data_IF_117217398769
#
_entry.id   IF_117217398769
#
_cell.length_a   1.000
_cell.length_b   1.000
_cell.length_c   1.000
_cell.angle_alpha   90.00
_cell.angle_beta   90.00
_cell.angle_gamma   90.00
#
_symmetry.space_group_name_H-M   'P 1'
#
loop_
_entity.id
_entity.type
_entity.pdbx_description
1 polymer ?
#
# COMPACT_ATOMS: atom_id res chain seq x y z
N UNK A 1 -14.75 4.69 -12.16
CA UNK A 1 -14.86 5.97 -12.38
C UNK A 1 -13.76 6.62 -12.24
N UNK A 2 -12.84 7.23 -13.18
CA UNK A 2 -11.64 7.58 -13.14
C UNK A 2 -11.95 9.23 -12.85
N UNK A 3 -11.29 9.35 -11.83
CA UNK A 3 -11.34 10.79 -11.33
C UNK A 3 -9.72 11.89 -11.16
N UNK A 4 -9.61 11.80 -12.29
CA UNK A 4 -8.22 13.03 -12.91
C UNK A 4 -8.33 13.16 -14.14
N UNK A 5 -9.71 14.31 -14.71
CA UNK A 5 -9.06 14.64 -15.49
C UNK A 5 -9.56 16.45 -15.35
N UNK A 6 -8.36 16.77 -15.15
CA UNK A 6 -8.24 18.19 -15.53
C UNK A 6 -6.51 18.38 -15.92
N UNK A 7 -6.40 19.38 -17.02
CA UNK A 7 -5.25 19.55 -17.53
C UNK A 7 -4.32 20.56 -17.29
N UNK A 8 -4.34 20.28 -16.21
CA UNK A 8 -3.89 21.68 -14.68
C UNK A 8 -3.25 20.65 -13.65
N UNK A 9 -2.58 21.31 -12.79
CA UNK A 9 -2.26 20.94 -11.35
C UNK A 9 -3.09 20.57 -10.75
N UNK A 10 -3.46 19.49 -10.03
CA UNK A 10 -4.86 19.04 -8.70
C UNK A 10 -5.55 20.68 -8.50
N UNK A 11 -6.37 21.08 -8.18
CA UNK A 11 -6.49 22.01 -7.57
C UNK A 11 -7.67 21.77 -6.93
N UNK A 12 -8.43 20.70 -7.53
CA UNK A 12 -9.54 19.80 -6.99
C UNK A 12 -9.06 18.83 -5.60
N UNK A 13 -8.99 19.10 -4.32
CA UNK A 13 -7.93 18.97 -3.32
C UNK A 13 -9.64 18.11 -2.44
N UNK A 14 -10.64 17.82 -3.30
CA UNK A 14 -11.94 17.90 -2.11
C UNK A 14 -11.79 16.85 -1.73
N UNK A 15 -11.93 15.43 -2.96
CA UNK A 15 -12.00 13.88 -2.48
C UNK A 15 -10.56 13.68 -0.71
N UNK A 16 -9.69 14.48 -1.70
CA UNK A 16 -8.15 13.98 -0.28
C UNK A 16 -8.35 14.69 0.61
N UNK A 17 -8.95 15.75 0.88
CA UNK A 17 -9.58 16.99 2.35
C UNK A 17 -10.28 16.06 2.79
N UNK A 18 -11.64 15.27 1.89
CA UNK A 18 -12.58 14.57 2.92
C UNK A 18 -11.83 13.30 3.61
N UNK A 19 -11.01 12.42 3.22
CA UNK A 19 -10.38 11.36 3.57
C UNK A 19 -9.37 11.94 4.50
N UNK A 20 -8.32 12.91 4.54
CA UNK A 20 -7.76 13.44 5.81
C UNK A 20 -8.15 14.00 6.75
N UNK A 21 -9.53 14.90 6.57
CA UNK A 21 -10.39 15.33 7.56
C UNK A 21 -10.87 14.09 8.62
N UNK A 22 -11.41 13.19 7.94
CA UNK A 22 -11.95 11.75 8.12
C UNK A 22 -11.52 11.28 9.30
N UNK A 23 -9.86 10.75 9.24
CA UNK A 23 -9.20 10.52 9.61
C UNK A 23 -8.65 10.86 11.01
N UNK A 24 -8.47 12.24 10.66
CA UNK A 24 -8.13 13.60 11.59
C UNK A 24 -9.36 13.56 12.65
N UNK A 25 -10.31 13.67 12.37
CA UNK A 25 -11.75 13.64 13.24
C UNK A 25 -12.09 12.28 14.00
N UNK A 26 -11.38 11.40 13.91
CA UNK A 26 -11.81 10.21 14.23
C UNK A 26 -10.39 9.35 14.63
N UNK A 27 -9.37 10.31 15.00
CA UNK A 27 -7.87 10.30 15.94
C UNK A 27 -6.75 8.60 14.76
N UNK A 28 -7.81 8.83 13.56
CA UNK A 28 -6.67 7.76 13.01
C UNK A 28 -5.73 8.13 12.51
N UNK A 29 -4.44 6.77 12.88
CA UNK A 29 -3.37 7.55 11.49
C UNK A 29 -3.69 7.56 9.91
N UNK A 30 -3.56 8.35 9.38
CA UNK A 30 -3.39 8.88 7.85
C UNK A 30 -2.42 8.46 6.50
N UNK A 31 -2.43 7.50 5.82
CA UNK A 31 -1.60 6.77 5.56
C UNK A 31 -1.64 7.97 3.72
N UNK A 32 -0.77 8.38 3.14
CA UNK A 32 -0.99 9.36 2.02
C UNK A 32 -0.76 8.35 1.12
N UNK A 33 -1.73 7.68 -0.06
CA UNK A 33 -1.43 7.01 -0.98
C UNK A 33 -1.57 7.46 -1.92
N UNK A 34 -0.76 8.14 -2.90
CA UNK A 34 0.64 7.84 -3.20
C UNK A 34 1.30 9.01 -3.91
N UNK A 35 2.58 9.00 -3.78
CA UNK A 35 2.96 10.49 -4.53
C UNK A 35 3.87 9.77 -5.72
N UNK A 36 4.43 8.66 -6.11
CA UNK A 36 4.79 8.54 -7.39
C UNK A 36 4.39 6.74 -7.85
N UNK A 37 3.23 6.59 -8.87
CA UNK A 37 3.08 5.25 -9.47
C UNK A 37 3.10 5.20 -11.05
N UNK A 38 2.77 4.38 -11.37
CA UNK A 38 2.72 3.92 -12.86
C UNK A 38 1.43 4.41 -13.48
N UNK A 39 0.34 4.31 -12.59
CA UNK A 39 -0.74 4.41 -13.30
C UNK A 39 -1.22 5.95 -12.34
N UNK A 40 -2.52 6.12 -13.18
CA UNK A 40 -3.10 6.97 -12.94
C UNK A 40 -2.59 8.33 -12.24
N UNK A 41 -1.74 8.61 -13.28
CA UNK A 41 -1.07 10.03 -13.41
C UNK A 41 -1.51 10.89 -14.04
N UNK A 42 -0.98 11.98 -13.74
CA UNK A 42 -2.24 13.35 -14.91
C UNK A 42 -1.50 13.36 -16.54
N UNK A 43 -2.64 12.99 -17.08
CA UNK A 43 -2.36 12.75 -18.40
C UNK A 43 -1.36 13.88 -18.86
N UNK A 44 -1.19 14.83 -18.70
CA UNK A 44 -0.28 15.56 -19.19
C UNK A 44 1.32 15.63 -18.78
N UNK A 45 1.58 15.01 -17.52
CA UNK A 45 2.87 14.68 -17.64
C UNK A 45 3.58 13.79 -18.31
N UNK A 46 2.57 13.05 -18.69
CA UNK A 46 2.72 11.77 -19.39
C UNK A 46 3.26 11.72 -20.86
N UNK A 47 3.11 13.39 -21.26
CA UNK A 47 4.17 13.64 -22.83
C UNK A 47 4.82 14.15 -22.64
N UNK A 48 5.32 14.82 -21.54
CA UNK A 48 6.84 15.16 -21.16
C UNK A 48 7.98 14.46 -20.94
N UNK A 49 9.25 15.13 -21.24
CA UNK A 49 10.45 13.96 -21.47
C UNK A 49 10.60 13.79 -20.06
N UNK A 50 11.15 12.77 -19.56
CA UNK A 50 11.32 12.16 -18.00
C UNK A 50 12.10 13.29 -17.63
N UNK A 51 12.88 14.15 -17.77
CA UNK A 51 13.70 15.43 -17.27
C UNK A 51 12.93 16.48 -16.69
N UNK A 52 11.59 16.34 -17.53
CA UNK A 52 10.69 17.61 -17.37
C UNK A 52 9.33 16.83 -16.23
N UNK A 53 9.06 15.49 -16.44
CA UNK A 53 8.44 14.80 -15.58
C UNK A 53 9.00 15.02 -14.30
N UNK A 54 10.57 14.86 -13.61
CA UNK A 54 11.26 15.04 -12.71
C UNK A 54 11.13 16.11 -11.78
N UNK A 55 10.99 17.64 -13.21
CA UNK A 55 10.40 18.84 -12.70
C UNK A 55 9.40 19.15 -11.99
N UNK A 56 8.49 18.41 -12.31
CA UNK A 56 7.11 18.62 -11.96
C UNK A 56 6.89 17.73 -10.79
N UNK A 57 7.81 16.44 -10.19
CA UNK A 57 7.22 15.63 -9.44
C UNK A 57 8.21 16.33 -7.35
N UNK A 58 8.89 17.06 -7.71
CA UNK A 58 9.36 17.91 -6.34
C UNK A 58 8.26 18.77 -5.85
N UNK A 59 7.76 19.63 -7.09
CA UNK A 59 6.32 20.85 -6.14
C UNK A 59 5.37 19.80 -5.85
N UNK A 60 5.37 18.72 -6.44
CA UNK A 60 3.80 17.93 -5.81
C UNK A 60 4.45 17.71 -4.37
N UNK A 61 5.82 16.74 -4.09
CA UNK A 61 5.68 16.67 -2.80
C UNK A 61 5.74 17.30 -1.89
N UNK A 62 6.45 18.75 -2.02
CA UNK A 62 6.41 20.30 -0.92
C UNK A 62 4.72 20.49 -1.16
N UNK A 63 3.59 20.47 -2.38
CA UNK A 63 2.53 21.29 -1.87
C UNK A 63 1.89 19.89 -0.99
N UNK A 64 1.87 18.70 -1.51
CA UNK A 64 1.28 17.36 -0.11
C UNK A 64 1.84 17.78 1.22
N UNK A 65 2.99 17.74 1.32
CA UNK A 65 3.80 18.17 2.98
C UNK A 65 2.99 19.03 3.62
N UNK A 66 3.02 20.44 3.07
CA UNK A 66 2.43 21.75 3.24
C UNK A 66 1.00 21.62 3.66
N UNK A 67 -0.21 20.42 3.02
CA UNK A 67 -1.00 20.56 2.82
C UNK A 67 -1.66 19.96 4.36
N UNK A 68 -0.93 18.57 4.11
CA UNK A 68 -1.16 17.33 5.10
C UNK A 68 -0.43 17.11 6.22
N UNK A 69 0.16 18.20 7.41
CA UNK A 69 1.76 18.00 8.52
C UNK A 69 1.43 16.79 8.79
N UNK A 70 0.07 15.79 9.27
CA UNK A 70 0.03 15.11 10.29
C UNK A 70 -0.31 13.32 9.25
N UNK A 71 0.46 13.50 8.31
CA UNK A 71 0.60 12.03 7.55
C UNK A 71 1.10 11.21 8.30
N UNK A 72 0.70 9.88 8.52
CA UNK A 72 1.50 8.67 9.45
C UNK A 72 2.54 8.64 9.09
N UNK A 73 2.10 7.78 7.49
CA UNK A 73 2.60 6.77 6.74
C UNK A 73 2.72 7.78 5.25
N UNK A 74 3.96 8.17 4.90
CA UNK A 74 4.22 8.70 3.48
C UNK A 74 4.22 7.17 2.18
N UNK A 75 3.68 6.90 1.36
CA UNK A 75 3.56 6.38 0.30
C UNK A 75 4.28 7.01 -0.43
N UNK A 76 5.71 7.09 -0.51
CA UNK A 76 6.44 7.30 -1.55
C UNK A 76 6.37 7.36 -3.14
N UNK A 77 6.36 5.47 -3.15
CA UNK A 77 6.55 4.98 -4.43
C UNK A 77 5.49 3.45 -4.32
N UNK A 78 4.94 3.09 -5.52
CA UNK A 78 3.90 2.41 -5.43
C UNK A 78 4.26 1.60 -6.78
N UNK A 79 4.25 -0.16 -6.46
CA UNK A 79 4.35 -0.67 -7.48
C UNK A 79 5.72 -0.74 -8.38
N UNK A 80 7.20 -0.93 -8.21
CA UNK A 80 8.22 0.11 -8.46
C UNK A 80 8.77 -1.52 -9.41
N UNK A 81 8.24 -2.37 -9.36
CA UNK A 81 8.58 -3.51 -9.71
C UNK A 81 7.76 -4.35 -10.64
N UNK A 82 6.44 -3.62 -10.94
CA UNK A 82 5.75 -3.62 -11.26
C UNK A 82 4.66 -2.87 -12.31
N UNK A 83 4.62 -1.69 -11.92
CA UNK A 83 4.19 -0.58 -13.05
C UNK A 83 4.58 0.63 -12.38
N UNK A 84 6.25 0.67 -13.04
CA UNK A 84 6.86 1.69 -13.42
C UNK A 84 6.25 2.89 -13.88
N UNK A 85 6.45 4.05 -13.45
CA UNK A 85 6.06 5.41 -14.30
C UNK A 85 6.23 5.90 -15.95
N UNK A 86 7.78 4.79 -15.88
CA UNK A 86 7.93 4.64 -17.77
C UNK A 86 9.13 3.00 -17.40
N UNK A 87 8.46 2.61 -18.21
CA UNK A 87 9.18 1.17 -18.41
C UNK A 87 10.50 0.99 -19.60
N UNK A 88 10.66 2.52 -19.98
CA UNK A 88 11.95 2.94 -20.71
C UNK A 88 12.53 3.30 -20.30
N UNK A 89 12.95 4.05 -18.70
CA UNK A 89 13.71 4.19 -17.93
C UNK A 89 14.40 3.15 -17.45
N UNK A 90 15.48 2.99 -17.48
CA UNK A 90 16.56 1.92 -16.71
C UNK A 90 16.83 2.33 -15.82
N UNK A 91 16.87 3.57 -15.39
CA UNK A 91 16.76 4.01 -13.37
C UNK A 91 15.29 3.67 -12.62
N UNK A 92 14.35 2.55 -13.30
CA UNK A 92 13.63 2.16 -12.88
C UNK A 92 12.73 3.31 -12.27
N UNK A 93 11.92 4.13 -13.61
CA UNK A 93 11.55 5.54 -12.30
C UNK A 93 11.97 6.23 -11.44
N UNK A 94 13.29 6.25 -11.39
CA UNK A 94 14.51 6.97 -10.84
C UNK A 94 14.11 6.72 -8.60
N UNK A 95 13.29 5.95 -8.31
CA UNK A 95 12.77 5.94 -6.85
C UNK A 95 13.64 6.36 -6.01
N UNK A 96 14.92 6.12 -5.72
CA UNK A 96 15.90 6.96 -4.93
C UNK A 96 15.98 8.42 -5.25
N UNK A 97 16.00 9.04 -6.25
CA UNK A 97 15.22 10.38 -6.17
C UNK A 97 14.53 10.42 -5.09
N UNK A 98 13.00 10.24 -5.27
CA UNK A 98 11.99 10.42 -4.99
C UNK A 98 11.58 10.15 -3.59
N UNK A 99 12.27 9.48 -3.02
CA UNK A 99 12.61 8.85 -1.48
C UNK A 99 13.52 10.39 -1.22
N UNK A 100 15.08 10.38 -1.67
CA UNK A 100 15.62 11.82 -1.84
C UNK A 100 14.89 13.24 -1.28
N UNK A 101 13.57 13.27 -2.38
CA UNK A 101 12.78 14.55 -2.30
C UNK A 101 11.44 14.33 -1.10
N UNK A 102 11.70 12.96 -0.79
CA UNK A 102 10.71 12.99 0.44
C UNK A 102 10.91 13.36 1.37
N UNK A 103 12.83 12.58 1.95
CA UNK A 103 13.14 13.50 2.91
C UNK A 103 13.63 14.68 3.08
N UNK A 104 13.46 15.30 1.78
CA UNK A 104 14.03 16.97 1.76
C UNK A 104 12.14 17.75 2.12
N UNK A 105 11.50 17.43 1.61
CA UNK A 105 10.21 17.92 2.09
C UNK A 105 9.05 17.60 2.94
N UNK A 106 9.26 16.10 3.56
CA UNK A 106 8.72 15.42 4.59
C UNK A 106 9.45 15.03 5.76
N UNK A 107 10.53 16.14 5.95
CA UNK A 107 11.70 15.09 7.42
C UNK A 107 10.80 14.48 8.51
N UNK A 108 9.93 14.61 8.90
CA UNK A 108 9.21 14.60 10.05
C UNK A 108 8.22 13.04 9.92
N UNK A 109 8.36 12.69 8.50
CA UNK A 109 6.90 11.18 8.25
C UNK A 109 7.45 10.08 7.96
N UNK A 110 7.26 8.94 8.11
CA UNK A 110 7.46 7.90 7.78
C UNK A 110 7.37 7.90 6.56
N UNK A 111 8.25 7.46 5.68
CA UNK A 111 8.33 6.95 4.32
C UNK A 111 8.42 5.29 4.07
N UNK A 112 7.17 4.97 3.40
CA UNK A 112 6.96 3.91 3.07
C UNK A 112 7.25 3.54 1.40
N UNK A 113 7.79 2.35 0.76
CA UNK A 113 7.47 1.49 -0.29
C UNK A 113 6.53 0.61 -0.69
N UNK A 114 5.86 0.35 -1.97
CA UNK A 114 4.26 -0.57 -1.89
C UNK A 114 5.16 -1.48 -3.30
N UNK A 115 4.37 -2.41 -2.67
CA UNK A 115 4.23 -3.43 -4.22
C UNK A 115 3.41 -4.55 -3.87
N UNK A 116 2.70 -5.20 -5.21
CA UNK A 116 2.57 -6.43 -4.88
C UNK A 116 2.93 -7.67 -5.60
N UNK A 117 2.80 -9.08 -5.25
CA UNK A 117 3.37 -10.15 -5.88
C UNK A 117 4.74 -10.26 -5.41
N UNK A 118 4.93 -9.66 -3.94
CA UNK A 118 6.31 -9.14 -3.72
C UNK A 118 6.64 -11.27 -2.89
N UNK A 119 5.64 -11.43 -2.09
CA UNK A 119 5.70 -12.45 -1.27
C UNK A 119 5.58 -13.69 -1.15
N UNK A 120 4.78 -13.81 -2.53
CA UNK A 120 4.41 -15.04 -3.17
C UNK A 120 5.31 -15.80 -4.39
N UNK A 121 6.31 -15.22 -4.30
CA UNK A 121 7.75 -15.46 -4.94
C UNK A 121 9.02 -14.96 -4.48
N UNK A 122 9.52 -15.72 -4.49
CA UNK A 122 11.13 -15.80 -3.60
C UNK A 122 12.31 -14.45 -4.67
N UNK A 123 12.01 -15.02 -5.79
CA UNK A 123 12.53 -13.98 -6.46
C UNK A 123 11.87 -12.76 -6.64
N UNK A 124 10.46 -12.17 -6.77
CA UNK A 124 9.99 -10.88 -6.60
C UNK A 124 10.47 -10.39 -5.04
N UNK A 125 10.52 -11.06 -3.99
CA UNK A 125 11.31 -10.68 -2.47
C UNK A 125 12.51 -10.46 -2.94
N UNK A 126 13.66 -11.34 -3.56
CA UNK A 126 14.81 -10.64 -3.26
C UNK A 126 14.97 -9.23 -4.32
N UNK A 127 14.21 -9.69 -5.43
CA UNK A 127 14.33 -8.10 -6.30
C UNK A 127 13.80 -6.53 -5.43
N UNK A 128 13.06 -6.90 -4.50
CA UNK A 128 12.38 -5.95 -3.49
C UNK A 128 13.35 -5.28 -2.49
N UNK A 129 14.20 -6.61 -2.29
CA UNK A 129 14.97 -6.37 -0.98
C UNK A 129 16.07 -5.71 -1.44
N UNK A 130 16.64 -5.53 -3.28
CA UNK A 130 17.11 -4.64 -3.54
C UNK A 130 17.58 -3.76 -3.47
N UNK A 131 16.38 -3.36 -4.01
CA UNK A 131 15.59 -1.74 -4.10
C UNK A 131 15.41 -1.25 -2.26
N UNK A 132 15.36 -2.04 -1.49
CA UNK A 132 15.21 -1.73 -0.13
C UNK A 132 16.49 -1.33 0.47
N UNK A 133 17.47 -2.34 -0.08
CA UNK A 133 19.04 -2.06 0.54
C UNK A 133 19.42 -0.25 0.06
N UNK A 134 18.92 -0.57 -1.73
CA UNK A 134 19.32 0.68 -1.92
C UNK A 134 19.45 2.11 -0.82
N UNK A 135 17.95 2.16 -0.66
CA UNK A 135 16.91 2.94 -0.05
C UNK A 135 18.03 3.46 1.53
N UNK A 136 17.78 2.31 2.12
CA UNK A 136 18.36 2.25 3.52
C UNK A 136 20.03 2.44 3.50
N UNK A 137 20.91 2.25 2.14
CA UNK A 137 22.20 2.80 2.57
C UNK A 137 21.87 4.55 2.40
N UNK A 138 20.78 5.04 2.07
CA UNK A 138 20.90 6.35 2.44
C UNK A 138 19.75 6.89 3.47
N UNK A 139 19.24 6.02 4.66
CA UNK A 139 18.35 6.53 5.53
C UNK A 139 17.17 6.82 5.21
N UNK A 140 16.73 6.50 4.04
CA UNK A 140 15.77 7.07 2.82
C UNK A 140 14.31 6.53 3.31
N UNK A 141 14.16 4.73 4.16
CA UNK A 141 13.32 4.11 4.04
C UNK A 141 12.58 3.71 5.43
N UNK A 142 11.71 4.00 5.64
CA UNK A 142 11.16 3.63 7.08
C UNK A 142 10.12 2.75 7.34
N UNK A 143 9.29 1.96 6.19
CA UNK A 143 8.83 0.78 6.64
C UNK A 143 8.35 -0.03 4.61
N UNK A 144 8.25 -1.21 5.42
CA UNK A 144 8.07 -1.73 3.89
C UNK A 144 6.50 -1.81 3.46
N UNK A 145 5.63 -1.69 2.20
CA UNK A 145 4.70 -2.11 2.37
C UNK A 145 4.47 -3.57 1.37
N UNK A 146 3.59 -4.09 1.40
CA UNK A 146 2.91 -5.12 0.23
C UNK A 146 1.54 -5.58 0.32
N UNK A 147 1.01 -5.06 -0.63
CA UNK A 147 -0.30 -5.08 -0.97
C UNK A 147 -1.48 -6.11 -0.28
N UNK A 148 -0.98 -7.74 -0.76
CA UNK A 148 -1.44 -8.70 -0.35
C UNK A 148 -3.16 -8.68 -1.18
N UNK A 149 -3.12 -8.51 -2.42
CA UNK A 149 -4.88 -8.74 -2.73
C UNK A 149 -4.67 -9.98 -2.96
N UNK A 150 -6.21 -10.50 -3.22
CA UNK A 150 -6.97 -12.19 -3.62
C UNK A 150 -5.73 -12.52 -4.18
N UNK A 151 -5.60 -12.12 -5.63
CA UNK A 151 -4.50 -12.85 -6.65
C UNK A 151 -3.47 -13.30 -5.72
N UNK A 152 -2.52 -12.76 -4.82
CA UNK A 152 -1.29 -12.97 -4.60
C UNK A 152 -1.24 -13.90 -3.36
N UNK A 153 -2.63 -14.65 -2.98
CA UNK A 153 -2.76 -15.25 -1.78
C UNK A 153 -3.65 -16.56 -2.42
N UNK A 154 -3.04 -16.96 -3.60
CA UNK A 154 -4.54 -18.33 -3.47
C UNK A 154 -3.87 -19.37 -3.93
N UNK A 155 -4.25 -20.09 -3.08
CA UNK A 155 -3.89 -21.82 -2.59
C UNK A 155 -2.59 -22.35 -3.96
N UNK A 156 -2.22 -21.84 -5.11
CA UNK A 156 -1.48 -22.41 -5.89
C UNK A 156 -0.07 -21.93 -5.19
N UNK A 157 0.11 -21.37 -4.44
CA UNK A 157 1.41 -20.59 -3.67
C UNK A 157 1.32 -21.04 -2.04
N UNK A 158 1.94 -22.18 -1.52
CA UNK A 158 1.51 -22.47 0.00
C UNK A 158 2.03 -21.29 0.77
N UNK A 159 1.33 -21.33 1.76
CA UNK A 159 1.75 -20.00 3.08
C UNK A 159 2.96 -20.01 3.66
N UNK A 160 3.63 -20.99 3.56
CA UNK A 160 5.01 -21.20 3.70
C UNK A 160 5.46 -19.89 3.27
N UNK A 161 5.75 -20.13 1.83
CA UNK A 161 6.37 -19.08 0.65
C UNK A 161 6.27 -17.83 1.13
N UNK A 162 5.38 -17.25 1.23
CA UNK A 162 4.61 -15.78 1.87
C UNK A 162 5.50 -15.91 3.55
N UNK A 163 5.10 -16.39 4.36
CA UNK A 163 5.97 -16.65 5.60
C UNK A 163 7.52 -16.55 5.34
N UNK A 164 8.14 -17.33 4.67
CA UNK A 164 9.75 -17.34 4.60
C UNK A 164 10.31 -15.90 3.56
N UNK A 165 9.45 -15.47 3.18
CA UNK A 165 9.64 -14.45 2.21
C UNK A 165 9.90 -12.82 3.16
N UNK A 166 8.16 -13.11 4.05
CA UNK A 166 7.99 -11.96 5.38
C UNK A 166 9.37 -11.90 6.31
N UNK A 167 9.75 -13.28 6.32
CA UNK A 167 10.60 -13.43 7.40
C UNK A 167 11.92 -12.30 6.81
N UNK A 168 12.15 -13.02 5.40
CA UNK A 168 13.38 -12.23 4.40
C UNK A 168 12.99 -10.16 4.61
N UNK A 169 11.97 -9.89 4.30
CA UNK A 169 11.64 -8.33 4.51
C UNK A 169 12.10 -8.18 5.92
N UNK A 170 11.49 -8.71 7.08
CA UNK A 170 11.69 -8.76 8.69
C UNK A 170 13.33 -8.68 8.85
N UNK A 171 14.21 -9.45 8.34
CA UNK A 171 15.47 -9.03 8.55
C UNK A 171 16.11 -7.86 7.82
N UNK A 172 15.40 -6.84 7.23
CA UNK A 172 15.92 -5.52 6.92
C UNK A 172 15.85 -4.77 8.55
N UNK A 173 15.08 -5.27 9.67
CA UNK A 173 14.97 -4.30 10.57
C UNK A 173 13.70 -3.28 10.43
N UNK A 174 13.09 -3.20 9.33
CA UNK A 174 12.15 -2.00 9.24
C UNK A 174 10.45 -2.71 9.33
N UNK A 175 9.67 -2.04 9.62
CA UNK A 175 8.58 -2.41 10.04
C UNK A 175 7.80 -2.82 8.50
N UNK A 176 6.84 -3.72 8.69
CA UNK A 176 6.08 -4.18 7.51
C UNK A 176 4.62 -3.79 7.66
N UNK A 177 3.96 -3.26 6.45
CA UNK A 177 2.32 -2.87 6.59
C UNK A 177 2.16 -3.83 5.28
N UNK A 178 0.67 -4.55 5.51
CA UNK A 178 0.03 -5.05 4.53
C UNK A 178 -0.78 -3.81 3.99
N UNK A 179 -0.75 -3.44 2.69
CA UNK A 179 -1.65 -2.13 2.19
C UNK A 179 -2.59 -1.99 2.17
N UNK A 180 -2.80 -3.04 1.48
CA UNK A 180 -4.21 -3.25 -0.01
C UNK A 180 -4.88 -4.65 0.79
N UNK A 181 -4.87 -4.81 1.60
CA UNK A 181 -5.62 -6.27 1.63
C UNK A 181 -6.82 -6.65 1.50
N UNK A 182 -7.23 -7.51 0.35
CA UNK A 182 -8.47 -8.78 0.39
C UNK A 182 -8.82 -9.79 -0.34
N UNK A 183 -10.04 -10.61 0.17
CA UNK A 183 -10.11 -11.75 -0.37
C UNK A 183 -11.72 -12.16 -1.52
N UNK A 184 -11.33 -12.54 -2.41
CA UNK A 184 -11.88 -12.77 -3.25
C UNK A 184 -13.11 -14.03 -2.25
N UNK A 185 -15.11 -13.77 -2.83
CA UNK A 185 -16.00 -14.39 -2.01
C UNK A 185 -16.86 -14.63 -2.67
N UNK A 186 -16.58 -15.75 -3.82
CA UNK A 186 -17.47 -16.10 -4.78
C UNK A 186 -18.74 -16.84 -3.86
N UNK A 187 -18.06 -17.63 -2.68
CA UNK A 187 -19.42 -17.82 -1.86
C UNK A 187 -18.53 -17.51 -0.30
N UNK A 188 -19.79 -17.46 0.66
CA UNK A 188 -19.25 -17.29 2.19
C UNK A 188 -18.23 -18.12 2.55
N UNK A 189 -18.79 -19.44 2.41
CA UNK A 189 -17.50 -20.55 2.89
C UNK A 189 -15.99 -19.90 2.51
N UNK A 190 -16.16 -20.27 1.17
CA UNK A 190 -14.49 -20.02 0.25
C UNK A 190 -14.59 -18.63 1.17
N UNK A 191 -14.85 -17.34 1.53
CA UNK A 191 -14.31 -16.49 1.31
C UNK A 191 -13.79 -16.63 3.73
N UNK A 192 -14.93 -17.15 3.55
CA UNK A 192 -14.36 -17.46 5.33
C UNK A 192 -13.29 -18.39 5.41
N UNK A 193 -13.12 -19.40 4.53
CA UNK A 193 -12.00 -20.39 4.47
C UNK A 193 -11.06 -20.07 4.02
N UNK A 194 -10.97 -18.68 3.28
CA UNK A 194 -9.31 -18.15 2.76
C UNK A 194 -9.06 -17.24 4.00
N UNK A 195 -9.57 -16.12 4.25
CA UNK A 195 -9.81 -15.76 5.51
C UNK A 195 -8.95 -16.34 6.60
N UNK A 196 -9.48 -17.67 7.01
CA UNK A 196 -8.94 -18.30 7.90
C UNK A 196 -7.10 -18.62 7.60
N UNK A 197 -7.33 -19.42 6.31
CA UNK A 197 -6.06 -19.64 5.71
C UNK A 197 -5.32 -18.48 6.12
N UNK A 198 -5.18 -17.02 5.37
CA UNK A 198 -4.35 -15.98 4.72
C UNK A 198 -4.00 -15.14 6.13
N UNK A 199 -4.90 -14.74 6.56
CA UNK A 199 -5.04 -13.17 7.59
C UNK A 199 -4.40 -14.04 8.69
N UNK A 200 -4.14 -15.01 9.58
CA UNK A 200 -3.41 -15.38 10.77
C UNK A 200 -1.73 -15.34 10.32
N UNK A 201 -1.74 -15.30 9.52
CA UNK A 201 -0.05 -15.64 9.04
C UNK A 201 0.23 -13.74 9.09
N UNK A 202 -0.22 -13.02 8.57
CA UNK A 202 0.19 -11.57 8.79
C UNK A 202 0.33 -10.89 9.85
N UNK A 203 -1.58 -11.45 10.75
CA UNK A 203 -2.10 -10.55 11.91
C UNK A 203 -0.66 -11.26 12.94
N UNK A 204 -0.06 -12.37 13.06
CA UNK A 204 0.13 -12.87 14.22
C UNK A 204 1.89 -12.21 14.58
N UNK A 205 2.58 -11.89 13.20
CA UNK A 205 3.45 -11.60 13.03
C UNK A 205 4.43 -10.40 14.04
N UNK A 206 5.45 -10.35 14.47
CA UNK A 206 6.00 -9.17 15.75
C UNK A 206 6.14 -8.46 14.24
N UNK A 207 7.20 -8.59 13.18
CA UNK A 207 7.61 -7.47 12.19
C UNK A 207 5.93 -6.83 11.47
N UNK A 208 5.30 -7.30 11.86
CA UNK A 208 3.87 -6.71 11.30
C UNK A 208 3.45 -5.56 12.27
N UNK A 209 3.18 -3.95 11.65
CA UNK A 209 2.64 -3.04 11.99
C UNK A 209 1.33 -2.58 11.96
N UNK A 210 0.78 -3.26 10.76
CA UNK A 210 -0.44 -2.78 10.77
C UNK A 210 -0.91 -3.24 9.18
N UNK A 211 -2.33 -3.76 9.09
CA UNK A 211 -3.06 -4.12 8.11
C UNK A 211 -4.27 -3.39 7.35
N UNK A 212 -4.55 -2.93 6.21
CA UNK A 212 -5.29 -2.18 5.63
C UNK A 212 -5.80 -3.01 5.03
N UNK A 213 -7.10 -2.94 4.69
CA UNK A 213 -8.55 -3.78 3.86
C UNK A 213 -8.85 -2.84 2.59
N UNK A 214 -8.86 -3.16 2.00
CA UNK A 214 -8.74 -2.40 0.45
C UNK A 214 -10.43 -2.24 -0.40
N UNK A 215 -11.01 -1.94 1.04
CA UNK A 215 -12.51 -1.76 1.09
C UNK A 215 -13.08 -2.99 1.86
N UNK A 216 -14.17 -2.76 1.98
CA UNK A 216 -15.32 -3.69 3.10
C UNK A 216 -16.62 -3.83 2.33
N UNK A 217 -16.99 -3.05 1.64
CA UNK A 217 -18.11 -2.79 1.12
C UNK A 217 -18.34 -2.63 -0.34
N UNK A 218 -19.67 -3.21 -0.76
CA UNK A 218 -19.73 -2.84 -2.11
C UNK A 218 -19.36 -1.66 -2.78
N UNK A 219 -18.76 -1.50 -4.40
CA UNK A 219 -18.09 -0.77 -4.92
C UNK A 219 -16.38 -0.50 -4.51
N UNK A 220 -16.07 -1.58 -4.04
CA UNK A 220 -14.37 -1.68 -3.85
C UNK A 220 -13.70 -2.25 -5.00
N UNK A 221 -12.56 -2.14 -5.43
CA UNK A 221 -11.85 -3.01 -6.41
C UNK A 221 -12.25 -3.82 -7.02
N UNK A 222 -12.48 -4.69 -6.17
CA UNK A 222 -12.55 -6.13 -6.21
C UNK A 222 -14.08 -6.76 -5.82
N UNK A 223 -14.91 -5.84 -6.54
CA UNK A 223 -16.51 -5.72 -6.27
C UNK A 223 -17.13 -6.91 -7.16
N UNK A 224 -16.64 -7.20 -8.22
CA UNK A 224 -16.77 -8.61 -8.96
C UNK A 224 -16.71 -9.84 -8.23
N UNK A 225 -15.45 -9.91 -8.00
CA UNK A 225 -15.21 -11.04 -7.05
C UNK A 225 -15.77 -10.82 -5.54
N UNK A 226 -16.77 -10.22 -5.80
CA UNK A 226 -17.55 -9.99 -4.24
C UNK A 226 -16.37 -9.73 -2.99
N UNK A 227 -15.06 -9.37 -3.08
CA UNK A 227 -14.35 -9.37 -1.76
C UNK A 227 -15.12 -8.61 -0.37
N UNK A 228 -16.02 -7.90 -0.88
CA UNK A 228 -16.96 -7.19 0.41
C UNK A 228 -17.06 -8.14 1.67
N UNK A 229 -16.98 -7.88 2.83
CA UNK A 229 -17.02 -8.08 3.78
C UNK A 229 -18.71 -7.58 4.41
N UNK A 230 -19.31 -7.14 4.12
CA UNK A 230 -20.74 -6.58 4.06
C UNK A 230 -21.56 -6.40 2.75
N UNK A 231 -22.42 -6.86 3.07
CA UNK A 231 -23.39 -6.74 1.92
C UNK A 231 -23.92 -5.60 1.52
N UNK A 232 -24.55 -5.95 0.46
CA UNK A 232 -25.44 -4.43 -0.35
C UNK A 232 -26.58 -3.93 1.09
N UNK A 233 -27.56 -5.05 1.38
CA UNK A 233 -28.54 -4.99 2.76
C UNK A 233 -27.81 -4.65 3.99
N UNK A 234 -26.86 -4.12 3.82
CA UNK A 234 -25.85 -4.09 4.99
C UNK A 234 -25.50 -5.27 6.10
N UNK A 235 -26.24 -6.44 6.02
CA UNK A 235 -25.46 -8.03 6.91
C UNK A 235 -24.06 -8.10 6.59
N UNK A 236 -23.44 -8.66 7.56
CA UNK A 236 -22.32 -8.92 7.49
C UNK A 236 -22.09 -10.30 7.18
N UNK A 237 -21.33 -10.41 6.19
CA UNK A 237 -20.63 -11.83 5.70
C UNK A 237 -19.83 -12.66 6.92
N UNK A 238 -20.11 -13.83 6.76
CA UNK A 238 -19.37 -14.70 8.04
C UNK A 238 -17.77 -14.39 7.79
N UNK A 239 -17.28 -14.13 6.79
CA UNK A 239 -15.22 -14.14 7.23
C UNK A 239 -15.15 -12.78 7.92
N UNK A 240 -16.19 -11.52 7.90
CA UNK A 240 -16.28 -10.20 9.02
C UNK A 240 -16.58 -10.58 10.40
N UNK A 241 -17.75 -11.51 10.63
CA UNK A 241 -17.58 -11.38 12.19
C UNK A 241 -16.75 -12.87 12.56
N UNK A 242 -16.43 -13.56 11.64
CA UNK A 242 -15.00 -14.44 12.11
C UNK A 242 -13.56 -13.65 12.16
N UNK A 243 -13.57 -12.07 11.64
CA UNK A 243 -12.63 -11.37 11.39
C UNK A 243 -12.24 -11.05 12.52
N UNK A 244 -13.33 -10.18 13.25
CA UNK A 244 -13.45 -9.47 14.26
C UNK A 244 -13.51 -10.13 15.40
N UNK A 245 -13.68 -11.69 15.68
CA UNK A 245 -13.88 -12.28 16.74
C UNK A 245 -12.51 -13.13 17.06
N UNK A 246 -11.34 -12.94 15.93
CA UNK A 246 -10.06 -13.53 15.58
C UNK A 246 -9.20 -12.00 16.21
N UNK A 247 -9.44 -11.00 15.40
CA UNK A 247 -8.50 -9.93 16.27
C UNK A 247 -8.72 -9.61 17.31
N UNK A 248 -10.07 -9.84 18.15
CA UNK A 248 -9.95 -9.60 19.74
C UNK A 248 -9.45 -10.42 20.41
N UNK A 249 -9.23 -11.76 19.93
CA UNK A 249 -8.76 -12.78 20.36
C UNK A 249 -6.92 -12.76 20.21
N UNK A 250 -7.09 -12.25 19.80
CA UNK A 250 -5.18 -11.89 19.10
C UNK A 250 -4.47 -10.24 19.11
N UNK A 251 -4.74 -9.41 20.49
CA UNK A 251 -4.51 -8.08 20.33
C UNK A 251 -3.36 -7.61 19.95
N UNK A 252 -2.04 -8.81 19.89
CA UNK A 252 -0.76 -8.43 19.48
C UNK A 252 -0.18 -7.84 21.03
N UNK A 253 1.20 -8.08 20.92
CA UNK A 253 2.22 -7.48 22.25
C UNK A 253 2.13 -5.70 21.53
N UNK A 254 1.78 -4.42 22.43
CA UNK A 254 1.97 -3.55 22.23
C UNK A 254 3.15 -3.31 21.78
N UNK A 255 3.05 -2.36 20.65
CA UNK A 255 4.42 -2.07 20.09
C UNK A 255 4.90 -0.73 20.36
N UNK A 256 6.01 -0.79 21.25
CA UNK A 256 6.90 0.09 22.21
C UNK A 256 6.39 1.35 21.83
#
# INVERSE_FOLDING_TARGET
MGQCESDARPDDWSTLDAAYRFAQANGMPFQMHVMMWGNQQPEWIKSLRAVEQRREIAPWFATVAQRYPDIALLEVVNEPLNDPPSKADTGGGNYLQAFRLARQHVPHTKRMINDYSITNSAQATQKYLQIVRLLQREHLLDAIGVQKRAFETTPNVAMSVHRDNLDALAATCLPIYITEFDLDGPTDTQQLADYQRVFPLFWERPAMHGITLWGFRPGMWRDKEAAYLIRADGTERPALTWLRDYVAAHPGTPTP
#
